data_IF_145490139325
#
_entry.id   IF_145490139325
#
_cell.length_a   1.000
_cell.length_b   1.000
_cell.length_c   1.000
_cell.angle_alpha   90.00
_cell.angle_beta   90.00
_cell.angle_gamma   90.00
#
_symmetry.space_group_name_H-M   'P 1'
#
loop_
_entity.id
_entity.type
_entity.pdbx_description
1 polymer ?
#
# COMPACT_ATOMS: atom_id res chain seq x y z
N UNK A 1 -5.66 -18.22 12.74
CA UNK A 1 -4.19 -17.66 12.69
C UNK A 1 -3.37 -17.62 14.20
N UNK A 2 -2.18 -18.43 14.46
CA UNK A 2 -1.89 -18.24 15.97
C UNK A 2 -1.50 -16.72 16.14
N UNK A 3 -0.93 -16.18 15.54
CA UNK A 3 -0.28 -14.38 15.57
C UNK A 3 -1.27 -13.32 15.11
N UNK A 4 -1.44 -13.63 14.13
CA UNK A 4 -2.63 -13.10 12.79
C UNK A 4 -4.09 -12.98 13.41
N UNK A 5 -4.57 -13.56 15.20
CA UNK A 5 -6.19 -13.97 15.53
C UNK A 5 -7.01 -12.70 15.30
N UNK A 6 -6.51 -11.58 15.07
CA UNK A 6 -6.95 -10.47 15.14
C UNK A 6 -6.86 -9.55 14.13
N UNK A 7 -5.79 -9.81 13.44
CA UNK A 7 -5.93 -9.22 11.51
C UNK A 7 -4.70 -9.62 11.26
N UNK A 8 -4.89 -10.09 9.77
CA UNK A 8 -3.47 -9.86 8.61
C UNK A 8 -3.67 -8.71 7.80
N UNK A 9 -2.37 -7.91 7.74
CA UNK A 9 -2.27 -6.74 6.90
C UNK A 9 -1.49 -7.11 5.72
N UNK A 10 -2.27 -7.17 4.50
CA UNK A 10 -1.18 -7.15 3.46
C UNK A 10 -0.76 -5.94 2.99
N UNK A 11 0.54 -5.72 3.52
CA UNK A 11 1.56 -4.27 3.53
C UNK A 11 2.13 -4.16 2.23
N UNK A 12 2.15 -3.32 0.85
CA UNK A 12 2.85 -3.57 -0.48
C UNK A 12 3.59 -2.34 -0.60
N UNK A 13 5.15 -2.71 -0.60
CA UNK A 13 5.73 -1.67 -0.88
C UNK A 13 6.74 -1.74 -1.70
N UNK A 14 7.75 -1.25 -2.72
CA UNK A 14 8.40 -1.04 -3.98
C UNK A 14 10.08 -1.91 -2.71
N UNK A 15 10.18 -3.11 -3.59
CA UNK A 15 11.75 -3.74 -3.68
C UNK A 15 12.52 -2.91 -2.80
N UNK A 16 13.26 -1.73 -3.09
CA UNK A 16 14.02 -0.51 -2.64
C UNK A 16 13.77 -0.13 -1.26
N UNK A 17 12.12 -0.07 -0.94
CA UNK A 17 11.82 0.54 0.23
C UNK A 17 12.07 -0.47 1.81
N UNK A 18 13.18 0.52 2.33
CA UNK A 18 13.29 0.22 3.53
C UNK A 18 12.79 0.41 5.01
N UNK A 19 11.23 1.18 4.96
CA UNK A 19 11.18 2.21 5.77
C UNK A 19 9.24 1.19 6.20
N UNK A 20 8.81 1.04 5.33
CA UNK A 20 7.83 0.49 5.66
C UNK A 20 7.53 -0.39 5.94
N UNK A 21 8.27 -1.34 6.44
CA UNK A 21 8.63 -2.85 6.49
C UNK A 21 8.66 -2.79 8.55
N UNK A 22 9.69 -2.19 8.55
CA UNK A 22 10.09 -1.62 10.14
C UNK A 22 8.48 -0.90 10.81
N UNK A 23 8.35 -0.04 10.10
CA UNK A 23 7.54 1.12 10.83
C UNK A 23 5.94 -0.20 10.71
N UNK A 24 5.85 -0.86 10.05
CA UNK A 24 3.90 -1.80 10.10
C UNK A 24 4.73 -2.47 10.99
N UNK A 25 5.49 -2.71 11.48
CA UNK A 25 6.22 -4.30 12.78
C UNK A 25 6.15 -3.42 14.05
N UNK A 26 6.22 -2.21 13.72
CA UNK A 26 6.48 -1.51 15.45
C UNK A 26 5.19 -1.02 15.47
N UNK A 27 4.06 -0.51 14.13
CA UNK A 27 2.63 -0.34 14.58
C UNK A 27 1.61 -1.58 14.95
N UNK A 28 2.33 -2.81 14.88
CA UNK A 28 1.55 -4.11 14.77
C UNK A 28 2.14 -4.34 16.12
N UNK A 29 3.06 -4.25 16.47
CA UNK A 29 3.51 -4.11 18.42
C UNK A 29 2.83 -3.10 19.32
N UNK A 30 2.67 -2.09 18.48
CA UNK A 30 1.71 -0.98 19.35
C UNK A 30 0.59 -1.42 19.57
N UNK A 31 -0.26 -2.48 19.12
CA UNK A 31 -1.62 -2.54 19.72
C UNK A 31 -1.79 -3.15 20.44
N UNK A 32 -2.56 -2.38 21.42
CA UNK A 32 -2.87 -3.57 23.14
C UNK A 32 -3.11 -4.49 22.53
N UNK A 33 -3.02 -5.66 23.20
CA UNK A 33 -3.17 -7.04 23.10
C UNK A 33 -2.92 -7.71 21.90
N UNK A 34 -2.23 -7.12 20.61
CA UNK A 34 -1.24 -8.04 19.49
C UNK A 34 -2.43 -8.79 18.85
N UNK A 35 -2.11 -9.70 18.43
CA UNK A 35 -3.12 -10.02 17.31
C UNK A 35 -2.83 -9.99 16.09
N UNK A 36 -2.22 -8.90 15.61
CA UNK A 36 -2.14 -8.09 13.79
C UNK A 36 -0.67 -8.43 13.51
N UNK A 37 -0.53 -9.01 12.35
CA UNK A 37 0.72 -9.26 11.75
C UNK A 37 0.42 -8.94 10.14
N UNK A 38 1.68 -8.53 9.94
CA UNK A 38 2.03 -7.73 8.30
C UNK A 38 2.15 -8.71 7.63
N UNK A 39 1.77 -9.10 5.92
CA UNK A 39 2.15 -9.91 5.10
C UNK A 39 2.88 -8.96 4.19
N UNK A 40 4.05 -8.92 3.79
CA UNK A 40 4.74 -8.15 3.21
C UNK A 40 4.82 -8.53 1.58
N UNK A 41 4.27 -7.48 0.33
CA UNK A 41 4.46 -7.42 -0.54
C UNK A 41 5.52 -6.87 -1.03
N UNK A 42 6.13 -6.76 -2.39
CA UNK A 42 7.57 -6.20 -2.80
C UNK A 42 7.10 -5.95 -4.23
N UNK A 43 7.14 -4.82 -4.40
CA UNK A 43 7.28 -4.33 -5.90
C UNK A 43 8.10 -4.40 -6.66
N UNK A 44 8.44 -5.48 -7.50
CA UNK A 44 9.64 -5.25 -8.19
C UNK A 44 9.53 -4.46 -9.00
N UNK A 45 11.02 -3.15 -8.92
CA UNK A 45 10.87 -2.07 -9.42
C UNK A 45 12.13 -2.76 -10.61
N UNK A 46 12.27 -2.67 -12.29
CA UNK A 46 13.35 -3.22 -12.91
C UNK A 46 14.45 -1.86 -12.82
N UNK A 47 15.35 -1.88 -13.47
CA UNK A 47 16.31 -0.87 -13.43
C UNK A 47 16.30 -0.51 -14.99
N UNK A 48 15.39 0.48 -15.30
CA UNK A 48 15.19 0.96 -16.53
C UNK A 48 15.23 2.30 -17.52
N UNK A 49 16.03 2.77 -17.94
CA UNK A 49 16.20 3.60 -18.75
C UNK A 49 15.07 4.52 -18.24
N UNK A 50 14.41 5.69 -17.60
CA UNK A 50 13.60 6.69 -17.85
C UNK A 50 13.70 8.16 -18.41
N UNK A 51 15.12 8.10 -19.33
CA UNK A 51 15.62 9.62 -19.92
C UNK A 51 14.53 9.47 -20.20
N UNK A 52 13.44 8.95 -21.13
CA UNK A 52 12.18 9.48 -22.43
C UNK A 52 10.69 9.12 -21.34
N UNK A 53 9.95 10.20 -21.94
CA UNK A 53 8.49 9.80 -21.69
C UNK A 53 7.95 8.54 -22.03
N UNK A 54 8.74 7.93 -23.06
CA UNK A 54 8.02 6.48 -23.31
C UNK A 54 8.56 5.57 -22.23
N UNK A 55 10.17 5.71 -21.91
CA UNK A 55 10.97 5.24 -20.74
C UNK A 55 9.87 5.03 -19.39
N UNK A 56 9.67 6.14 -18.85
CA UNK A 56 8.97 6.32 -17.92
C UNK A 56 7.44 5.58 -17.68
N UNK A 57 6.32 6.01 -18.84
CA UNK A 57 5.15 5.10 -19.12
C UNK A 57 5.72 3.88 -19.24
N UNK A 58 6.26 2.94 -19.82
CA UNK A 58 6.72 1.36 -19.66
C UNK A 58 7.00 1.26 -18.40
N UNK A 59 7.82 2.02 -17.57
CA UNK A 59 8.33 1.52 -15.89
C UNK A 59 6.56 1.80 -15.37
N UNK A 60 6.07 3.08 -15.41
CA UNK A 60 4.71 3.03 -14.83
C UNK A 60 3.62 1.58 -14.72
N UNK A 61 3.36 1.28 -16.00
CA UNK A 61 2.86 -0.06 -16.44
C UNK A 61 3.23 -1.18 -15.93
N UNK A 62 4.87 -1.57 -15.93
CA UNK A 62 5.53 -2.47 -15.25
C UNK A 62 5.16 -2.63 -13.66
N UNK A 63 5.41 -1.44 -12.84
CA UNK A 63 5.32 -1.04 -11.85
C UNK A 63 3.71 -1.33 -11.57
N UNK A 64 2.67 -1.17 -12.30
CA UNK A 64 0.89 -1.28 -11.94
C UNK A 64 0.98 -2.88 -11.92
N UNK A 65 1.46 -3.32 -13.14
CA UNK A 65 1.24 -5.38 -13.05
C UNK A 65 1.94 -5.97 -11.67
N UNK A 66 2.95 -5.75 -11.83
CA UNK A 66 3.76 -5.95 -10.27
C UNK A 66 3.30 -5.25 -8.60
N UNK A 67 2.87 -4.41 -9.22
CA UNK A 67 1.84 -4.10 -7.70
C UNK A 67 0.63 -4.99 -7.32
N UNK A 68 0.11 -5.35 -8.44
CA UNK A 68 -1.63 -6.61 -8.93
C UNK A 68 -0.88 -7.62 -8.24
N UNK A 69 0.26 -8.37 -8.76
CA UNK A 69 1.10 -9.34 -8.90
C UNK A 69 1.70 -9.68 -6.97
N UNK A 70 2.19 -8.43 -6.22
CA UNK A 70 2.50 -8.49 -4.96
C UNK A 70 1.21 -8.42 -4.33
N UNK A 71 0.23 -7.79 -4.52
CA UNK A 71 -1.02 -8.08 -3.89
C UNK A 71 -1.84 -8.98 -3.72
N UNK A 72 -2.05 -9.92 -5.12
CA UNK A 72 -2.50 -11.05 -4.58
C UNK A 72 -1.64 -12.10 -4.04
N UNK A 73 -0.40 -12.16 -4.27
CA UNK A 73 0.43 -13.02 -3.34
C UNK A 73 -0.04 -13.11 -1.52
N UNK A 74 0.15 -11.56 -1.60
CA UNK A 74 -0.41 -11.34 0.03
C UNK A 74 -1.66 -12.11 0.37
N UNK A 75 -2.25 -12.11 -0.83
CA UNK A 75 -3.89 -12.27 -0.33
C UNK A 75 -3.77 -14.14 -0.70
N UNK A 76 -3.02 -14.42 -0.71
CA UNK A 76 -2.53 -16.28 -0.56
C UNK A 76 -3.11 -16.34 1.29
N UNK A 77 -2.18 -15.40 1.89
CA UNK A 77 -2.62 -16.02 3.01
C UNK A 77 -4.08 -15.47 3.87
N UNK A 78 -4.61 -14.43 2.95
CA UNK A 78 -6.16 -14.82 3.24
C UNK A 78 -6.12 -13.56 4.32
N UNK A 79 -5.22 -12.62 3.63
CA UNK A 79 -5.35 -11.23 4.61
C UNK A 79 -6.49 -10.80 4.71
N UNK A 80 -6.92 -9.83 5.88
CA UNK A 80 -8.35 -8.83 6.43
C UNK A 80 -8.31 -7.61 5.50
N UNK A 81 -6.99 -7.00 5.04
CA UNK A 81 -7.03 -5.75 4.79
C UNK A 81 -5.77 -5.03 4.15
N UNK A 82 -5.56 -4.43 3.09
CA UNK A 82 -4.33 -4.25 2.72
C UNK A 82 -4.04 -2.51 2.73
N UNK A 83 -2.63 -2.54 2.94
CA UNK A 83 -2.17 -1.20 2.61
C UNK A 83 -1.12 -0.87 2.02
N UNK A 84 -1.49 0.32 0.97
CA UNK A 84 -0.56 0.26 0.23
C UNK A 84 0.99 1.38 0.72
N UNK A 85 1.55 0.95 0.44
CA UNK A 85 2.57 1.64 1.66
C UNK A 85 3.92 2.31 0.18
N UNK A 86 3.06 3.11 -0.43
CA UNK A 86 3.24 2.97 -2.18
C UNK A 86 3.26 4.95 -2.17
N UNK A 87 4.34 5.69 -2.26
CA UNK A 87 4.06 7.22 -2.47
C UNK A 87 3.75 7.78 -3.53
N UNK A 88 4.52 7.81 -4.44
CA UNK A 88 4.72 8.44 -6.06
C UNK A 88 3.06 7.94 -6.93
N UNK A 89 2.92 6.65 -7.03
CA UNK A 89 1.62 6.36 -7.84
C UNK A 89 0.61 6.38 -6.94
N UNK A 90 0.01 6.83 -6.20
CA UNK A 90 -0.99 7.46 -5.17
C UNK A 90 -1.09 8.70 -4.97
N UNK A 91 -0.25 9.23 -5.62
CA UNK A 91 -0.56 10.56 -5.90
C UNK A 91 -0.61 11.30 -7.85
N UNK A 92 -0.39 10.11 -8.23
CA UNK A 92 -0.26 10.61 -9.88
C UNK A 92 -2.00 10.28 -10.62
N UNK A 93 -2.30 11.86 -10.88
CA UNK A 93 -3.25 12.03 -11.68
C UNK A 93 -4.54 12.46 -10.67
N UNK A 94 -3.94 13.05 -9.77
CA UNK A 94 -4.92 13.70 -8.95
C UNK A 94 -5.95 12.68 -7.81
N UNK A 95 -6.67 13.55 -6.85
CA UNK A 95 -7.55 12.60 -6.05
C UNK A 95 -8.55 11.41 -6.77
N UNK A 96 -9.18 11.90 -7.59
CA UNK A 96 -9.69 11.20 -8.31
C UNK A 96 -9.28 9.90 -9.11
N UNK A 97 -7.93 9.79 -9.38
CA UNK A 97 -7.08 8.82 -9.74
C UNK A 97 -6.62 7.76 -8.33
N UNK A 98 -6.32 8.42 -7.58
CA UNK A 98 -6.31 7.84 -6.32
C UNK A 98 -7.43 7.46 -5.74
N UNK A 99 -8.51 7.47 -5.62
CA UNK A 99 -9.79 7.08 -5.06
C UNK A 99 -10.16 6.04 -6.63
N UNK A 100 -9.91 5.73 -7.82
CA UNK A 100 -10.33 4.45 -8.60
C UNK A 100 -9.63 3.73 -8.36
N UNK A 101 -7.57 4.06 -8.40
CA UNK A 101 -6.66 3.13 -8.21
C UNK A 101 -7.12 2.41 -7.06
N UNK A 102 -7.56 2.63 -5.51
CA UNK A 102 -8.19 2.19 -4.60
C UNK A 102 -9.22 1.25 -4.91
N UNK A 103 -9.99 1.74 -5.33
CA UNK A 103 -11.61 0.80 -5.25
C UNK A 103 -11.20 -0.44 -6.80
N UNK A 104 -9.89 -0.26 -7.56
CA UNK A 104 -9.56 -1.10 -8.67
C UNK A 104 -8.76 -2.30 -7.72
N UNK A 105 -8.30 -1.94 -6.83
CA UNK A 105 -7.47 -2.32 -5.44
C UNK A 105 -8.05 -3.17 -4.68
N UNK A 106 -9.43 -2.79 -4.48
CA UNK A 106 -10.45 -3.70 -3.18
C UNK A 106 -11.03 -4.29 -4.14
N UNK A 107 -11.45 -4.25 -5.41
CA UNK A 107 -11.95 -4.85 -6.22
C UNK A 107 -11.04 -6.64 -6.44
N UNK A 108 -9.73 -6.43 -6.69
CA UNK A 108 -8.85 -7.30 -6.89
C UNK A 108 -8.50 -8.15 -6.11
N UNK A 109 -8.82 -7.61 -4.74
CA UNK A 109 -8.25 -8.17 -3.43
C UNK A 109 -8.74 -9.13 -2.79
N UNK A 110 -10.16 -8.00 -2.89
CA UNK A 110 -11.82 -8.88 -2.32
C UNK A 110 -11.42 -8.11 -0.83
N UNK A 111 -10.73 -7.03 -0.58
CA UNK A 111 -10.71 -6.62 0.83
C UNK A 111 -10.81 -5.21 0.82
N UNK A 112 -11.08 -4.16 2.10
CA UNK A 112 -10.39 -3.04 1.87
C UNK A 112 -9.52 -2.35 2.21
N UNK A 113 -9.20 -1.29 1.18
CA UNK A 113 -7.66 -0.75 0.66
C UNK A 113 -7.69 0.36 1.15
N UNK A 114 -6.43 0.70 1.88
CA UNK A 114 -5.66 2.39 2.28
C UNK A 114 -4.41 2.41 1.99
N UNK A 115 -4.14 3.66 1.73
CA UNK A 115 -2.61 4.33 1.46
C UNK A 115 -2.20 5.48 2.58
N UNK A 116 -1.00 5.96 2.20
CA UNK A 116 -0.82 7.17 3.02
C UNK A 116 -1.38 8.09 2.64
N UNK A 117 -1.95 8.48 1.73
CA UNK A 117 -2.72 9.52 1.17
C UNK A 117 -4.51 9.53 1.77
N UNK A 118 -4.93 8.10 2.09
CA UNK A 118 -6.01 7.82 2.69
C UNK A 118 -6.12 7.91 4.23
N UNK A 119 -5.03 7.45 4.65
CA UNK A 119 -4.51 7.42 6.14
C UNK A 119 -4.85 8.98 6.36
N UNK A 120 -3.40 9.79 5.90
CA UNK A 120 -3.47 11.32 6.43
C UNK A 120 -4.58 12.47 6.21
N UNK A 121 -5.59 11.58 5.29
CA UNK A 121 -7.12 12.70 4.86
C UNK A 121 -7.57 12.06 6.11
N UNK A 122 -8.07 10.77 6.66
CA UNK A 122 -9.13 10.50 7.59
C UNK A 122 -8.04 10.93 8.41
N UNK A 123 -6.75 10.61 9.11
CA UNK A 123 -6.40 11.26 10.42
C UNK A 123 -6.68 12.81 10.46
N UNK A 124 -6.44 13.88 9.77
CA UNK A 124 -6.60 15.13 9.66
C UNK A 124 -8.31 15.27 9.64
N UNK A 125 -9.42 14.81 9.02
CA UNK A 125 -10.22 15.01 9.48
C UNK A 125 -10.95 14.51 10.67
N UNK A 126 -10.29 13.29 11.13
CA UNK A 126 -10.62 13.34 12.61
C UNK A 126 -10.13 13.88 13.61
N UNK A 127 -9.22 14.66 13.41
CA UNK A 127 -8.70 15.70 14.30
C UNK A 127 -9.20 16.98 13.79
N UNK A 128 -10.06 17.53 13.04
CA UNK A 128 -11.03 18.72 12.50
C UNK A 128 -9.23 19.65 11.58
N UNK A 129 -8.60 19.24 11.34
CA UNK A 129 -7.24 19.44 11.09
C UNK A 129 -7.77 20.44 10.00
N UNK A 130 -7.07 22.12 9.95
CA UNK A 130 -7.67 22.55 8.35
C UNK A 130 -6.17 23.32 7.98
N UNK A 131 -5.28 23.18 8.47
CA UNK A 131 -3.95 23.88 8.33
C UNK A 131 -2.81 22.71 8.56
N UNK A 132 -1.94 22.67 7.24
CA UNK A 132 -0.52 21.55 7.65
C UNK A 132 0.39 22.38 7.13
N UNK A 133 1.75 21.75 7.63
CA UNK A 133 2.98 22.19 7.60
C UNK A 133 4.04 21.53 6.64
#
# INVERSE_FOLDING_TARGET
DARGWRAKIAVIAPSTNTIVQPDFEDLSRAVPGGGITNHMGRISIPNMDISTDEGFWKLLDAVGGELDAAALRCMSARCDFMAMGMSAPTFFGGYGACVRKRQQMEELCGVGVSSGSFACEAALNAFGVKRIA
#
